data_IF_268914300145
#
_entry.id   IF_268914300145
#
_cell.length_a   1.000
_cell.length_b   1.000
_cell.length_c   1.000
_cell.angle_alpha   90.00
_cell.angle_beta   90.00
_cell.angle_gamma   90.00
#
_symmetry.space_group_name_H-M   'P 1'
#
loop_
_entity.id
_entity.type
_entity.pdbx_description
1 polymer ?
#
# COMPACT_ATOMS: atom_id res chain seq x y z
N UNK A 1 -39.81 51.14 40.06
CA UNK A 1 -38.70 51.07 39.57
C UNK A 1 -38.26 49.86 39.07
N UNK A 2 -38.17 49.16 37.79
CA UNK A 2 -38.24 47.39 37.08
C UNK A 2 -38.35 47.53 35.60
N UNK A 3 -39.55 48.40 35.29
CA UNK A 3 -39.85 47.18 34.02
C UNK A 3 -38.80 47.82 32.38
N UNK A 4 -38.19 48.89 32.85
CA UNK A 4 -37.51 49.09 31.42
C UNK A 4 -35.89 48.33 32.25
N UNK A 5 -35.66 48.20 33.11
CA UNK A 5 -34.25 47.10 33.48
C UNK A 5 -34.78 45.65 32.98
N UNK A 6 -36.22 44.91 32.84
CA UNK A 6 -36.38 43.32 32.72
C UNK A 6 -36.79 43.93 30.84
N UNK A 7 -36.49 45.02 30.37
CA UNK A 7 -36.47 44.79 28.89
C UNK A 7 -35.31 45.20 27.99
N UNK A 8 -34.81 45.69 29.07
CA UNK A 8 -33.04 45.73 28.59
C UNK A 8 -32.60 44.54 28.72
N UNK A 9 -32.36 44.02 29.91
CA UNK A 9 -31.89 42.52 30.12
C UNK A 9 -32.52 41.31 29.13
N UNK A 10 -33.94 41.80 28.76
CA UNK A 10 -34.09 41.01 27.80
C UNK A 10 -33.65 41.50 26.07
N UNK A 11 -33.31 41.86 26.41
CA UNK A 11 -32.72 42.59 24.89
C UNK A 11 -31.01 42.63 24.65
N UNK A 12 -30.22 43.43 25.48
CA UNK A 12 -29.46 42.85 26.00
C UNK A 12 -28.46 41.81 27.08
N UNK A 13 -29.22 41.20 27.52
CA UNK A 13 -28.61 40.25 28.50
C UNK A 13 -28.02 38.57 28.11
N UNK A 14 -28.26 38.20 26.66
CA UNK A 14 -28.43 37.21 26.27
C UNK A 14 -27.10 37.01 24.95
N UNK A 15 -27.06 37.88 24.44
CA UNK A 15 -26.57 38.69 23.18
C UNK A 15 -24.81 38.11 23.00
N UNK A 16 -24.64 37.47 24.18
CA UNK A 16 -22.82 37.73 23.95
C UNK A 16 -22.70 35.94 23.82
N UNK A 17 -23.52 35.11 23.45
CA UNK A 17 -23.45 33.74 23.13
C UNK A 17 -23.89 33.84 21.94
N UNK A 18 -24.83 34.60 21.47
CA UNK A 18 -25.60 34.69 20.29
C UNK A 18 -24.37 35.33 19.22
N UNK A 19 -24.17 36.26 19.28
CA UNK A 19 -22.91 36.88 18.52
C UNK A 19 -21.61 36.19 18.37
N UNK A 20 -21.32 35.52 19.18
CA UNK A 20 -20.27 34.50 19.20
C UNK A 20 -20.67 33.21 18.09
N UNK A 21 -21.82 33.13 18.06
CA UNK A 21 -22.52 31.88 16.71
C UNK A 21 -22.14 32.09 15.57
N UNK A 22 -22.94 33.34 15.59
CA UNK A 22 -23.39 34.12 14.12
C UNK A 22 -22.28 34.44 13.75
N UNK A 23 -20.91 35.09 14.63
CA UNK A 23 -19.94 35.36 14.21
C UNK A 23 -19.22 34.38 13.42
N UNK A 24 -18.99 33.17 13.98
CA UNK A 24 -18.54 31.93 14.00
C UNK A 24 -19.49 31.45 12.19
N UNK A 25 -20.24 31.79 12.04
CA UNK A 25 -21.13 31.63 10.73
C UNK A 25 -20.68 32.24 9.86
N UNK A 26 -20.05 33.64 9.90
CA UNK A 26 -19.50 34.47 8.79
C UNK A 26 -17.91 34.80 8.87
N UNK A 27 -17.51 33.90 9.70
CA UNK A 27 -16.30 33.79 10.00
C UNK A 27 -15.35 32.48 10.34
N UNK A 28 -15.01 31.61 9.80
CA UNK A 28 -14.20 30.70 10.51
C UNK A 28 -13.81 30.70 11.82
N UNK A 29 -13.59 30.10 13.00
CA UNK A 29 -13.28 30.71 14.09
C UNK A 29 -11.24 30.23 13.36
N UNK A 30 -10.79 30.69 13.85
CA UNK A 30 -8.59 30.67 13.41
C UNK A 30 -8.48 29.66 14.05
N UNK A 31 -8.57 29.04 15.41
CA UNK A 31 -8.41 28.32 16.25
C UNK A 31 -8.67 26.37 15.74
N UNK A 32 -10.05 26.45 15.09
CA UNK A 32 -10.71 25.43 14.56
C UNK A 32 -10.32 24.98 13.25
N UNK A 33 -9.57 26.29 12.75
CA UNK A 33 -8.96 26.31 11.17
C UNK A 33 -7.63 25.34 11.40
N UNK A 34 -6.62 26.09 12.71
CA UNK A 34 -4.99 25.31 12.94
C UNK A 34 -5.56 24.16 13.64
N UNK A 35 -6.67 23.61 14.39
CA UNK A 35 -6.55 22.44 14.20
C UNK A 35 -7.27 20.82 13.36
N UNK A 36 -8.06 21.46 12.13
CA UNK A 36 -8.17 20.86 11.21
C UNK A 36 -6.97 21.01 10.64
N UNK A 37 -6.24 21.94 10.23
CA UNK A 37 -5.26 21.89 9.46
C UNK A 37 -3.93 20.90 9.69
N UNK A 38 -3.78 21.15 11.37
CA UNK A 38 -2.96 20.20 12.27
C UNK A 38 -3.52 18.60 11.74
N UNK A 39 -4.60 18.38 12.07
CA UNK A 39 -4.94 17.17 11.78
C UNK A 39 -5.10 16.71 10.80
N UNK A 40 -5.43 17.38 9.53
CA UNK A 40 -5.14 16.66 7.96
C UNK A 40 -3.05 16.53 7.77
N UNK A 41 -2.92 17.67 8.55
CA UNK A 41 -1.05 17.02 8.23
C UNK A 41 -0.72 15.87 9.35
N UNK A 42 -1.57 16.04 10.66
CA UNK A 42 -1.14 14.15 10.99
C UNK A 42 -1.89 12.91 10.83
N UNK A 43 -2.51 13.10 9.81
CA UNK A 43 -3.45 12.13 8.82
C UNK A 43 -2.42 11.64 7.95
N UNK A 44 -1.81 12.82 6.84
CA UNK A 44 -1.29 12.70 5.92
C UNK A 44 0.49 12.55 5.96
N UNK A 45 0.94 12.59 7.19
CA UNK A 45 2.25 11.70 7.52
C UNK A 45 2.30 10.56 8.24
N UNK A 46 0.84 10.05 9.19
CA UNK A 46 0.97 8.36 9.46
C UNK A 46 0.42 8.14 7.93
N UNK A 47 -0.41 8.59 7.27
CA UNK A 47 -0.74 8.07 5.97
C UNK A 47 1.13 6.96 4.58
N UNK A 48 1.97 8.47 4.72
CA UNK A 48 3.45 8.14 4.62
C UNK A 48 3.71 7.36 5.05
N UNK A 49 3.93 7.45 6.49
CA UNK A 49 4.97 6.51 7.66
C UNK A 49 4.31 4.93 6.90
N UNK A 50 3.09 5.15 6.78
CA UNK A 50 2.50 3.28 6.94
C UNK A 50 2.71 3.41 5.11
N UNK A 51 2.56 3.80 4.48
CA UNK A 51 3.52 3.82 2.74
C UNK A 51 4.94 3.24 2.94
N UNK A 52 5.13 3.91 3.66
CA UNK A 52 6.94 3.70 3.63
C UNK A 52 7.78 2.63 4.76
N UNK A 53 6.35 2.19 5.42
CA UNK A 53 6.73 1.02 6.44
C UNK A 53 7.38 -0.13 5.62
N UNK A 54 8.91 -0.13 4.70
CA UNK A 54 9.19 -1.69 4.37
C UNK A 54 9.65 -2.04 5.83
N UNK A 55 8.76 -3.55 5.89
CA UNK A 55 9.03 -4.59 6.43
C UNK A 55 10.87 -4.68 6.51
N UNK A 56 11.66 -4.53 7.43
CA UNK A 56 13.12 -4.47 7.63
C UNK A 56 13.37 -5.55 7.35
N UNK A 57 13.97 -6.52 6.11
CA UNK A 57 14.04 -7.75 5.80
C UNK A 57 15.64 -7.80 6.15
N UNK A 58 16.22 -8.69 6.89
CA UNK A 58 17.52 -8.97 7.37
C UNK A 58 18.41 -9.03 5.83
N UNK A 59 19.55 -9.11 6.53
CA UNK A 59 20.90 -8.79 5.78
C UNK A 59 20.74 -10.67 4.95
N UNK A 60 20.29 -11.52 5.74
CA UNK A 60 20.13 -12.78 4.95
C UNK A 60 19.00 -13.22 4.15
N UNK A 61 17.77 -12.30 4.37
CA UNK A 61 16.68 -11.98 2.91
C UNK A 61 17.27 -11.51 2.01
N UNK A 62 17.50 -10.61 2.25
CA UNK A 62 18.03 -10.34 0.98
C UNK A 62 19.42 -10.40 0.05
N UNK A 63 20.14 -11.50 0.99
CA UNK A 63 21.33 -12.27 -0.08
C UNK A 63 20.35 -13.30 -0.54
N UNK A 64 19.12 -13.87 0.18
CA UNK A 64 18.36 -15.16 -0.53
C UNK A 64 17.44 -14.66 -1.57
N UNK A 65 17.43 -13.48 -1.46
CA UNK A 65 16.32 -12.85 -2.56
C UNK A 65 16.97 -12.53 -3.62
N UNK A 66 18.19 -11.84 -3.51
CA UNK A 66 19.20 -12.03 -4.63
C UNK A 66 19.53 -13.16 -5.21
N UNK A 67 19.99 -14.02 -4.20
CA UNK A 67 20.42 -15.57 -5.25
C UNK A 67 18.91 -16.26 -5.81
N UNK A 68 17.53 -15.92 -5.33
CA UNK A 68 16.59 -16.29 -6.10
C UNK A 68 16.53 -15.34 -7.29
N UNK A 69 16.85 -14.30 -7.28
CA UNK A 69 16.88 -13.30 -8.35
C UNK A 69 18.18 -13.31 -9.59
N UNK A 70 19.09 -14.10 -9.42
CA UNK A 70 20.26 -14.89 -10.36
C UNK A 70 19.93 -16.01 -11.82
N UNK A 71 18.84 -16.55 -11.58
CA UNK A 71 18.64 -17.08 -12.70
C UNK A 71 18.10 -16.49 -13.81
N UNK A 72 17.46 -15.87 -14.28
CA UNK A 72 17.02 -15.18 -14.87
C UNK A 72 18.08 -14.27 -15.90
N UNK A 73 19.16 -13.50 -14.76
CA UNK A 73 20.09 -12.79 -15.47
C UNK A 73 21.28 -13.77 -16.37
N UNK A 74 21.61 -15.21 -15.22
CA UNK A 74 22.32 -16.33 -15.62
C UNK A 74 21.88 -17.09 -17.21
N UNK A 75 20.56 -17.00 -17.26
CA UNK A 75 20.32 -17.77 -18.13
C UNK A 75 20.49 -16.34 -19.69
N UNK A 76 20.39 -15.20 -19.90
CA UNK A 76 20.65 -14.48 -20.82
C UNK A 76 21.89 -14.12 -21.08
N UNK A 77 22.94 -14.04 -20.09
CA UNK A 77 24.46 -13.85 -20.42
C UNK A 77 24.87 -15.40 -20.67
N UNK A 78 24.26 -16.31 -20.23
CA UNK A 78 24.68 -17.50 -20.57
C UNK A 78 24.44 -17.96 -21.90
N UNK A 79 23.31 -17.58 -22.34
CA UNK A 79 22.83 -17.74 -24.09
C UNK A 79 24.02 -17.00 -24.67
N UNK A 80 24.13 -15.54 -24.29
CA UNK A 80 24.75 -14.62 -25.23
C UNK A 80 26.51 -15.24 -25.29
N UNK A 81 26.27 -15.90 -23.71
CA UNK A 81 28.21 -16.59 -23.88
C UNK A 81 28.56 -17.66 -24.70
N UNK A 82 27.34 -18.32 -24.72
CA UNK A 82 27.30 -19.57 -25.62
C UNK A 82 28.06 -19.26 -27.22
N UNK A 83 27.00 -18.14 -27.80
CA UNK A 83 27.12 -17.53 -28.90
C UNK A 83 28.83 -17.22 -29.01
N UNK A 84 28.88 -16.37 -28.07
CA UNK A 84 30.20 -16.14 -28.00
C UNK A 84 31.35 -16.81 -28.27
N UNK A 85 30.95 -18.18 -27.31
CA UNK A 85 32.16 -19.05 -27.31
C UNK A 85 32.43 -19.96 -28.39
N UNK A 86 30.67 -19.93 -29.60
CA UNK A 86 30.96 -20.64 -30.67
C UNK A 86 31.40 -19.95 -31.58
N UNK A 87 31.81 -18.67 -31.75
CA UNK A 87 32.92 -17.83 -32.63
C UNK A 87 34.67 -17.95 -32.14
N UNK A 88 34.28 -17.81 -31.08
CA UNK A 88 36.30 -17.98 -30.26
C UNK A 88 36.70 -19.07 -30.53
N UNK A 89 35.90 -19.99 -30.12
CA UNK A 89 36.48 -21.31 -29.59
C UNK A 89 35.70 -22.64 -30.60
N UNK A 90 35.38 -22.64 -32.07
CA UNK A 90 34.64 -23.61 -32.64
C UNK A 90 34.80 -25.14 -32.17
N UNK A 91 35.91 -25.02 -31.78
CA UNK A 91 36.33 -26.94 -31.97
C UNK A 91 36.46 -27.46 -30.47
N UNK A 92 35.95 -26.29 -29.44
CA UNK A 92 35.88 -26.95 -28.14
C UNK A 92 34.14 -27.01 -27.83
N UNK A 93 33.51 -25.95 -28.14
CA UNK A 93 32.02 -26.09 -28.40
C UNK A 93 31.52 -27.31 -29.04
N UNK A 94 31.94 -27.67 -30.32
CA UNK A 94 31.47 -28.78 -30.90
C UNK A 94 31.74 -30.11 -30.57
N UNK A 95 33.18 -30.43 -29.42
CA UNK A 95 32.56 -31.60 -28.82
C UNK A 95 31.93 -31.61 -27.46
N UNK A 96 31.49 -30.03 -26.76
CA UNK A 96 30.54 -30.09 -26.36
C UNK A 96 29.14 -30.12 -26.45
N UNK A 97 28.88 -30.19 -27.68
CA UNK A 97 27.78 -30.18 -28.25
C UNK A 97 27.59 -31.61 -28.67
N UNK A 98 28.75 -32.56 -29.22
CA UNK A 98 28.58 -33.98 -28.98
C UNK A 98 28.36 -34.74 -27.75
N UNK A 99 28.95 -34.20 -26.65
CA UNK A 99 28.78 -34.69 -25.65
C UNK A 99 27.34 -34.68 -24.95
N UNK A 100 26.67 -33.23 -25.45
CA UNK A 100 24.79 -33.24 -25.60
C UNK A 100 24.37 -34.35 -26.01
N UNK A 101 24.46 -33.90 -26.90
CA UNK A 101 23.98 -35.08 -27.99
C UNK A 101 23.56 -36.62 -27.33
N UNK A 102 24.81 -36.97 -26.82
CA UNK A 102 24.65 -38.05 -26.00
C UNK A 102 23.53 -38.17 -25.09
N UNK A 103 22.88 -37.07 -24.32
CA UNK A 103 22.58 -37.25 -23.22
C UNK A 103 21.12 -38.11 -23.47
N UNK A 104 20.47 -38.84 -22.93
CA UNK A 104 19.51 -39.57 -22.88
C UNK A 104 17.94 -38.80 -22.95
N UNK A 105 16.67 -38.61 -24.17
CA UNK A 105 15.85 -38.23 -24.26
C UNK A 105 14.73 -38.32 -22.93
N UNK A 106 14.97 -39.09 -21.78
CA UNK A 106 14.55 -39.21 -20.43
C UNK A 106 15.15 -38.23 -19.53
N UNK A 107 16.00 -38.13 -20.00
CA UNK A 107 16.82 -37.04 -18.67
C UNK A 107 16.48 -35.14 -19.66
N UNK A 108 16.20 -34.87 -20.79
CA UNK A 108 15.72 -34.30 -21.04
C UNK A 108 14.29 -33.27 -20.20
N UNK A 109 13.43 -34.37 -20.53
CA UNK A 109 12.09 -34.92 -20.01
C UNK A 109 11.78 -34.43 -18.54
N UNK A 110 12.89 -35.02 -18.17
CA UNK A 110 12.99 -34.78 -16.13
C UNK A 110 13.38 -34.01 -15.79
N UNK A 111 14.15 -33.12 -16.14
CA UNK A 111 14.47 -31.84 -16.37
C UNK A 111 13.26 -30.64 -16.66
N UNK A 112 12.94 -30.85 -17.64
CA UNK A 112 12.12 -29.74 -17.75
C UNK A 112 10.99 -30.14 -16.87
N UNK A 113 10.12 -31.77 -16.60
CA UNK A 113 9.36 -31.82 -15.60
C UNK A 113 9.58 -30.92 -14.11
N UNK A 114 10.89 -31.46 -13.59
CA UNK A 114 11.17 -30.37 -12.38
C UNK A 114 11.50 -29.47 -12.52
N UNK A 115 11.72 -28.31 -13.44
CA UNK A 115 11.78 -26.96 -13.70
C UNK A 115 10.48 -26.48 -13.69
N UNK A 116 9.66 -27.02 -14.33
CA UNK A 116 8.33 -26.85 -14.22
C UNK A 116 7.37 -26.93 -13.38
N UNK A 117 7.47 -28.14 -12.26
CA UNK A 117 7.42 -28.31 -10.79
C UNK A 117 7.69 -27.11 -10.28
N UNK A 118 9.04 -27.14 -10.09
CA UNK A 118 9.59 -25.71 -9.10
C UNK A 118 9.03 -24.49 -9.38
N UNK A 119 8.60 -24.09 -10.29
CA UNK A 119 8.55 -22.71 -10.96
C UNK A 119 6.73 -22.61 -11.21
N UNK A 120 6.49 -23.93 -11.51
CA UNK A 120 4.95 -23.40 -11.50
C UNK A 120 4.46 -23.09 -9.96
N UNK A 121 4.76 -24.56 -9.16
CA UNK A 121 4.39 -24.17 -7.74
C UNK A 121 4.72 -22.54 -7.08
N UNK A 122 6.05 -22.48 -7.18
CA UNK A 122 6.29 -20.71 -7.12
C UNK A 122 5.42 -20.02 -7.60
N UNK A 123 4.98 -19.75 -8.77
CA UNK A 123 4.43 -18.90 -9.13
C UNK A 123 2.81 -19.04 -8.60
N UNK A 124 1.74 -20.27 -8.55
CA UNK A 124 1.00 -20.05 -7.88
C UNK A 124 0.75 -20.01 -6.55
N UNK A 125 1.93 -20.55 -5.17
CA UNK A 125 2.10 -19.38 -3.95
C UNK A 125 2.08 -18.13 -4.63
N UNK A 126 2.99 -17.36 -5.07
CA UNK A 126 2.72 -15.99 -5.46
C UNK A 126 1.55 -15.50 -5.74
N UNK A 127 1.17 -16.31 -6.62
CA UNK A 127 -0.63 -15.58 -6.75
C UNK A 127 -1.60 -15.75 -5.73
N UNK A 128 -1.13 -16.56 -5.21
CA UNK A 128 -1.84 -16.84 -3.96
C UNK A 128 -1.77 -15.61 -2.74
N UNK A 129 -0.21 -15.09 -2.49
CA UNK A 129 -0.30 -14.44 -1.69
C UNK A 129 -0.45 -12.95 -2.24
N UNK A 130 -0.90 -12.80 -3.60
CA UNK A 130 -1.36 -11.44 -4.14
C UNK A 130 -2.73 -11.61 -3.54
N UNK A 131 -3.53 -12.42 -4.24
CA UNK A 131 -5.04 -12.54 -3.70
C UNK A 131 -5.02 -12.38 -1.96
N UNK A 132 -4.21 -12.61 -1.61
CA UNK A 132 -4.46 -12.69 0.46
C UNK A 132 -3.93 -10.94 0.32
N UNK A 133 -3.30 -10.48 -0.24
CA UNK A 133 -2.77 -8.87 -0.09
C UNK A 133 -4.36 -8.02 -0.60
N UNK A 134 -4.26 -8.22 -2.13
CA UNK A 134 -6.15 -7.84 -2.17
C UNK A 134 -6.80 -7.67 -0.91
N UNK A 135 -7.28 -9.22 -0.45
CA UNK A 135 -8.24 -9.53 0.17
C UNK A 135 -7.83 -8.62 1.45
N UNK A 136 -6.74 -8.66 2.48
CA UNK A 136 -6.53 -7.85 3.61
C UNK A 136 -6.90 -6.14 2.94
N UNK A 137 -6.28 -5.46 2.22
CA UNK A 137 -6.26 -4.38 2.08
C UNK A 137 -7.89 -3.98 1.61
N UNK A 138 -8.66 -4.75 0.84
CA UNK A 138 -10.32 -4.42 0.76
C UNK A 138 -10.99 -4.65 2.28
N UNK A 139 -10.45 -5.58 3.24
CA UNK A 139 -10.78 -5.57 4.56
C UNK A 139 -10.61 -4.35 5.88
N UNK A 140 -9.17 -3.95 5.02
CA UNK A 140 -9.00 -2.71 6.24
C UNK A 140 -9.76 -1.62 5.51
N UNK A 141 -9.74 -1.25 3.79
CA UNK A 141 -10.66 -0.27 3.52
C UNK A 141 -12.24 -0.51 4.22
N UNK A 142 -12.85 -1.54 4.51
CA UNK A 142 -13.96 -1.71 5.18
C UNK A 142 -13.94 -1.24 6.72
N UNK A 143 -13.08 -1.67 6.98
CA UNK A 143 -13.28 -0.95 8.39
C UNK A 143 -12.95 0.30 8.63
N UNK A 144 -12.28 1.58 7.90
CA UNK A 144 -12.38 2.76 7.72
C UNK A 144 -13.87 3.37 7.20
N UNK A 145 -14.62 2.35 6.20
CA UNK A 145 -15.82 2.96 5.98
C UNK A 145 -16.80 2.57 6.98
N UNK A 146 -16.66 1.82 8.11
CA UNK A 146 -17.94 1.35 9.16
C UNK A 146 -18.37 2.87 9.59
N UNK A 147 -19.48 3.15 9.44
CA UNK A 147 -20.10 4.50 10.19
C UNK A 147 -19.90 4.98 11.73
N UNK A 148 -19.07 5.71 11.84
CA UNK A 148 -19.04 5.83 13.28
C UNK A 148 -20.16 5.27 14.29
N UNK A 149 -20.29 4.97 15.16
CA UNK A 149 -21.47 4.78 16.09
C UNK A 149 -22.35 5.62 16.37
N UNK A 150 -23.64 5.86 15.48
CA UNK A 150 -24.42 6.91 15.74
C UNK A 150 -23.83 7.95 17.04
N UNK A 151 -23.08 9.03 17.06
CA UNK A 151 -22.46 9.80 18.19
C UNK A 151 -24.05 10.75 18.77
N UNK A 152 -24.37 10.82 19.66
CA UNK A 152 -25.52 11.30 20.45
C UNK A 152 -25.60 12.76 20.49
N UNK A 153 -24.37 13.19 19.77
CA UNK A 153 -24.16 15.03 19.22
C UNK A 153 -25.27 15.03 17.87
N UNK A 154 -25.90 15.95 18.01
CA UNK A 154 -27.14 16.29 17.01
C UNK A 154 -26.12 17.02 15.81
N UNK A 155 -25.26 17.58 16.54
CA UNK A 155 -24.58 18.14 15.06
C UNK A 155 -23.95 17.71 14.17
N UNK A 156 -22.94 16.32 14.68
CA UNK A 156 -22.28 15.36 14.15
C UNK A 156 -23.32 14.62 12.88
N UNK A 157 -24.74 14.75 13.41
CA UNK A 157 -25.93 13.84 12.76
C UNK A 157 -26.31 15.00 11.29
N UNK A 158 -26.14 16.14 11.60
CA UNK A 158 -26.58 16.83 10.59
C UNK A 158 -25.67 17.20 9.48
N UNK A 159 -24.06 17.29 9.90
CA UNK A 159 -23.69 17.31 9.14
C UNK A 159 -23.04 15.90 8.39
N UNK A 160 -23.20 14.93 9.36
CA UNK A 160 -23.42 13.62 8.12
C UNK A 160 -24.31 13.32 7.32
N UNK A 161 -25.57 14.05 7.09
CA UNK A 161 -26.68 13.95 6.32
C UNK A 161 -27.03 15.28 5.20
N UNK A 162 -25.88 16.05 5.69
CA UNK A 162 -25.51 17.26 4.65
C UNK A 162 -24.39 17.09 3.39
N UNK A 163 -23.51 16.08 3.95
CA UNK A 163 -22.45 16.03 3.31
C UNK A 163 -21.86 14.23 3.08
N UNK A 164 -22.73 13.35 3.30
CA UNK A 164 -22.44 12.07 2.96
C UNK A 164 -23.20 11.71 1.18
#
# INVERSE_FOLDING_TARGET
MGLISGLMNFLFGDGRNVVVETAEVFRENAENRAVRQADAHAQSLQQFAAEFAYPRRGLFDRVIDGLNRLPRPFLALGTIWLFVAAILWPADFRRGMEGLALVPDPLWWLMTAIVSFYFGARHQAKGQEFQRAIASAMAAQRQVQTPSPKSDNAALQDWYETNG
#
